data_IF_735314086629
#
_entry.id   IF_735314086629
#
_cell.length_a   1.000
_cell.length_b   1.000
_cell.length_c   1.000
_cell.angle_alpha   90.00
_cell.angle_beta   90.00
_cell.angle_gamma   90.00
#
_symmetry.space_group_name_H-M   'P 1'
#
loop_
_entity.id
_entity.type
_entity.pdbx_description
1 polymer ?
#
# COMPACT_ATOMS: atom_id res chain seq x y z
N UNK A 1 -13.06 -24.74 -3.56
CA UNK A 1 -12.00 -24.31 -3.30
C UNK A 1 -11.09 -23.59 -2.21
N UNK A 2 -10.46 -24.06 -1.42
CA UNK A 2 -10.52 -23.60 0.08
C UNK A 2 -10.12 -22.24 -0.31
N UNK A 3 -10.71 -20.94 0.14
CA UNK A 3 -10.53 -19.52 0.24
C UNK A 3 -9.11 -18.87 0.47
N UNK A 4 -8.31 -18.70 -0.04
CA UNK A 4 -6.75 -18.72 0.27
C UNK A 4 -6.90 -16.98 0.62
N UNK A 5 -8.15 -15.82 0.01
CA UNK A 5 -7.97 -14.76 0.32
C UNK A 5 -8.95 -14.14 0.56
N UNK A 6 -8.65 -12.89 1.40
CA UNK A 6 -10.89 -12.22 1.67
C UNK A 6 -12.09 -12.18 0.44
N UNK A 7 -10.94 -11.87 -0.68
CA UNK A 7 -12.16 -11.66 -1.84
C UNK A 7 -12.61 -13.15 -2.22
N UNK A 8 -11.46 -14.17 -2.33
CA UNK A 8 -11.96 -15.57 -2.45
C UNK A 8 -10.90 -15.59 -3.52
N UNK A 9 -10.31 -14.26 -4.80
CA UNK A 9 -9.93 -14.72 -5.52
C UNK A 9 -8.26 -15.05 -5.51
N UNK A 10 -7.64 -15.64 -6.20
CA UNK A 10 -6.19 -16.08 -6.10
C UNK A 10 -5.24 -14.60 -5.72
N UNK A 11 -3.89 -15.68 -5.31
CA UNK A 11 -3.31 -14.31 -4.16
C UNK A 11 -2.55 -13.29 -4.97
N UNK A 12 -2.47 -13.37 -6.45
CA UNK A 12 -2.12 -12.50 -7.29
C UNK A 12 -3.03 -11.32 -7.99
N UNK A 13 -4.15 -12.31 -8.06
CA UNK A 13 -5.33 -10.57 -7.81
C UNK A 13 -6.16 -9.81 -6.92
N UNK A 14 -5.70 -10.82 -6.03
CA UNK A 14 -5.66 -10.16 -4.31
C UNK A 14 -4.80 -9.02 -4.60
N UNK A 15 -3.53 -9.39 -4.62
CA UNK A 15 -2.48 -8.12 -4.53
C UNK A 15 -2.80 -7.23 -5.55
N UNK A 16 -2.97 -7.50 -6.76
CA UNK A 16 -3.65 -6.11 -7.66
C UNK A 16 -4.32 -5.55 -7.30
N UNK A 17 -5.90 -6.14 -7.02
CA UNK A 17 -6.22 -5.43 -6.31
C UNK A 17 -6.64 -4.41 -4.89
N UNK A 18 -5.76 -4.80 -4.22
CA UNK A 18 -5.30 -3.93 -2.82
C UNK A 18 -4.84 -3.26 -3.38
N UNK A 19 -3.49 -3.12 -4.02
CA UNK A 19 -2.27 -2.38 -4.69
C UNK A 19 -3.33 -1.48 -5.90
N UNK A 20 -4.55 -1.30 -6.41
CA UNK A 20 -4.82 -0.76 -7.12
C UNK A 20 -6.20 0.39 -6.22
N UNK A 21 -6.24 -0.40 -5.48
CA UNK A 21 -7.48 0.49 -4.19
C UNK A 21 -6.65 0.26 -3.06
N UNK A 22 -5.97 1.29 -2.89
CA UNK A 22 -5.07 1.19 -1.47
C UNK A 22 -6.30 1.13 -0.25
N UNK A 23 -7.06 1.66 -0.31
CA UNK A 23 -7.77 1.71 1.46
C UNK A 23 -8.73 0.17 1.59
N UNK A 24 -8.50 -0.65 0.11
CA UNK A 24 -8.73 -2.34 0.80
C UNK A 24 -7.94 -2.64 1.56
N UNK A 25 -6.26 -2.29 0.82
CA UNK A 25 -5.28 -2.78 1.37
C UNK A 25 -5.66 -2.44 3.36
N UNK A 26 -5.85 -1.53 3.45
CA UNK A 26 -6.35 -0.67 4.60
C UNK A 26 -6.90 -1.16 5.80
N UNK A 27 -7.92 -1.59 5.13
CA UNK A 27 -8.93 -2.13 5.59
C UNK A 27 -8.68 -3.89 6.15
N UNK A 28 -8.30 -4.52 4.90
CA UNK A 28 -7.94 -5.79 5.53
C UNK A 28 -6.52 -6.36 5.79
N UNK A 29 -6.17 -5.19 6.29
CA UNK A 29 -4.61 -5.07 7.41
C UNK A 29 -5.28 -5.58 8.74
N UNK A 30 -6.32 -4.33 8.93
CA UNK A 30 -6.81 -4.52 10.41
C UNK A 30 -7.57 -6.17 10.79
N UNK A 31 -8.56 -6.53 9.31
CA UNK A 31 -9.08 -8.14 9.54
C UNK A 31 -8.19 -9.43 10.01
N UNK A 32 -8.75 -9.54 11.08
CA UNK A 32 -7.83 -11.06 11.48
C UNK A 32 -8.23 -12.33 10.77
N UNK A 33 -7.29 -12.44 10.03
CA UNK A 33 -8.02 -14.05 9.60
C UNK A 33 -6.79 -15.11 9.15
N UNK A 34 -6.77 -16.40 10.08
CA UNK A 34 -6.26 -17.22 10.19
C UNK A 34 -5.81 -17.80 9.55
N UNK A 35 -6.77 -17.89 8.16
CA UNK A 35 -6.65 -19.08 6.63
C UNK A 35 -5.94 -18.20 5.73
N UNK A 36 -5.13 -16.83 6.01
CA UNK A 36 -4.20 -15.96 5.06
C UNK A 36 -2.59 -16.50 5.13
N UNK A 37 -2.35 -17.28 4.05
CA UNK A 37 -0.75 -16.86 4.11
C UNK A 37 -0.05 -15.55 4.34
N UNK A 38 1.04 -15.39 4.91
CA UNK A 38 2.04 -14.64 5.84
C UNK A 38 2.34 -13.32 4.50
N UNK A 39 2.07 -13.84 2.99
CA UNK A 39 2.47 -13.04 2.12
C UNK A 39 1.48 -11.86 1.62
N UNK A 40 0.13 -12.50 1.66
CA UNK A 40 -0.99 -11.66 1.23
C UNK A 40 -1.23 -10.90 2.37
N UNK A 41 -1.05 -11.46 4.04
CA UNK A 41 -1.08 -10.58 4.80
C UNK A 41 -0.33 -9.28 4.94
N UNK A 42 0.68 -9.46 4.13
CA UNK A 42 2.26 -8.15 4.34
C UNK A 42 1.92 -7.16 3.23
N UNK A 43 1.46 -8.28 2.01
CA UNK A 43 1.17 -7.07 0.63
C UNK A 43 -0.58 -6.26 1.56
N UNK A 44 -1.58 -6.33 2.13
CA UNK A 44 -2.30 -5.94 2.49
C UNK A 44 -2.16 -4.24 3.63
N UNK A 45 -0.89 -4.95 4.84
CA UNK A 45 -0.20 -3.77 5.14
C UNK A 45 0.46 -2.86 4.43
N UNK A 46 1.31 -3.19 3.60
CA UNK A 46 1.68 -2.43 2.84
C UNK A 46 1.35 -2.06 1.68
N UNK A 47 0.53 -2.21 1.23
CA UNK A 47 -0.52 -1.26 0.50
C UNK A 47 -1.54 -0.54 1.19
N UNK A 48 -1.90 -0.99 2.21
CA UNK A 48 -2.43 -0.30 3.59
C UNK A 48 -1.77 1.31 4.18
N UNK A 49 -0.31 0.99 4.29
CA UNK A 49 0.41 1.86 4.22
C UNK A 49 0.73 3.08 3.19
N UNK A 50 1.09 2.41 2.03
CA UNK A 50 0.94 3.35 0.93
C UNK A 50 -0.34 4.00 0.53
N UNK A 51 -1.53 3.56 1.02
CA UNK A 51 -2.98 4.42 1.02
C UNK A 51 -3.06 5.51 2.24
N UNK A 52 -2.28 5.16 3.41
CA UNK A 52 -1.79 6.16 4.64
C UNK A 52 -0.97 6.92 4.20
N UNK A 53 0.06 6.89 3.49
CA UNK A 53 1.04 7.66 3.43
C UNK A 53 0.90 8.68 2.17
N UNK A 54 -0.08 8.39 1.04
CA UNK A 54 -0.74 9.71 0.23
C UNK A 54 -1.79 10.14 0.60
N UNK A 55 -2.56 9.47 1.91
CA UNK A 55 -3.73 10.56 2.32
C UNK A 55 -2.59 11.44 3.34
N UNK A 56 -1.88 11.07 4.24
CA UNK A 56 -0.60 12.11 5.05
C UNK A 56 -0.68 13.46 4.08
N UNK A 57 -0.02 12.86 2.96
CA UNK A 57 0.84 13.67 2.00
C UNK A 57 -0.20 14.68 1.04
N UNK A 58 -1.41 13.98 0.70
CA UNK A 58 -2.58 15.20 0.52
C UNK A 58 -2.98 16.19 1.11
N UNK A 59 -3.52 15.68 3.07
CA UNK A 59 -3.48 16.77 3.77
C UNK A 59 -2.42 17.68 4.40
N UNK A 60 -1.03 17.18 4.19
CA UNK A 60 -0.15 18.27 4.01
C UNK A 60 -0.10 18.81 3.05
N UNK A 61 -0.17 18.48 1.69
CA UNK A 61 -0.47 19.56 0.29
C UNK A 61 -1.58 20.69 0.66
N UNK A 62 -2.92 20.26 1.48
CA UNK A 62 -4.13 21.33 1.70
C UNK A 62 -3.65 22.16 2.88
N UNK A 63 -2.79 21.82 3.97
CA UNK A 63 -2.75 22.81 4.80
C UNK A 63 -1.13 23.70 4.48
N UNK A 64 -0.11 23.21 3.56
CA UNK A 64 0.76 23.92 3.20
C UNK A 64 0.47 25.17 2.13
N UNK A 65 -0.53 24.79 1.36
CA UNK A 65 -1.41 25.34 -0.30
C UNK A 65 -1.93 26.40 0.76
N UNK A 66 -2.61 26.23 2.07
CA UNK A 66 -3.39 27.73 2.43
C UNK A 66 -2.23 28.39 3.28
N UNK A 67 -1.64 28.17 3.70
CA UNK A 67 -0.01 28.99 4.26
C UNK A 67 1.16 29.82 4.02
N UNK A 68 1.06 28.91 2.41
CA UNK A 68 2.59 29.50 1.54
C UNK A 68 2.03 29.13 0.11
N UNK A 69 1.61 30.14 -0.12
CA UNK A 69 2.06 29.54 -2.04
C UNK A 69 2.91 29.13 -2.47
N UNK A 70 3.32 28.38 -2.70
CA UNK A 70 4.31 27.34 -3.09
C UNK A 70 3.57 26.16 -4.32
N UNK A 71 3.50 26.13 -5.29
CA UNK A 71 3.41 25.63 -6.24
C UNK A 71 4.54 24.36 -6.11
N UNK A 72 5.56 24.69 -6.11
CA UNK A 72 7.14 23.74 -5.91
C UNK A 72 6.88 22.88 -4.91
N UNK A 73 5.86 23.01 -3.77
CA UNK A 73 5.68 21.67 -2.56
C UNK A 73 4.92 20.98 -3.16
N UNK A 74 3.71 21.47 -3.98
CA UNK A 74 2.83 20.64 -4.62
C UNK A 74 3.35 19.86 -5.95
N UNK A 75 4.47 20.13 -6.51
CA UNK A 75 5.53 19.17 -7.33
C UNK A 75 5.83 18.38 -6.30
N UNK A 76 6.97 18.27 -5.92
CA UNK A 76 7.45 17.67 -4.17
C UNK A 76 6.68 16.76 -4.35
N UNK A 77 5.47 16.93 -3.67
CA UNK A 77 4.81 15.39 -3.03
C UNK A 77 3.67 14.79 -4.20
N UNK A 78 3.57 15.21 -5.52
CA UNK A 78 3.15 14.14 -6.58
C UNK A 78 4.13 13.43 -6.95
N UNK A 79 5.29 13.70 -6.64
CA UNK A 79 6.49 13.63 -7.30
C UNK A 79 6.77 12.08 -6.39
N UNK A 80 6.58 12.33 -5.12
CA UNK A 80 6.79 11.42 -4.46
C UNK A 80 5.42 10.48 -4.24
N UNK A 81 4.58 10.76 -4.70
CA UNK A 81 3.12 10.08 -5.14
C UNK A 81 3.57 9.05 -6.22
N UNK A 82 4.32 9.75 -7.36
CA UNK A 82 4.23 9.04 -8.42
C UNK A 82 5.24 7.26 -8.37
N UNK A 83 6.49 8.06 -7.45
CA UNK A 83 7.58 7.14 -7.21
C UNK A 83 6.99 5.92 -6.74
N UNK A 84 6.02 6.22 -5.64
CA UNK A 84 4.88 5.14 -4.96
C UNK A 84 4.03 4.38 -5.61
N UNK A 85 3.49 5.09 -6.82
CA UNK A 85 3.03 4.40 -7.61
C UNK A 85 3.37 3.48 -8.74
N UNK A 86 4.78 3.79 -9.40
CA UNK A 86 5.28 3.26 -9.40
C UNK A 86 5.97 2.14 -8.90
N UNK A 87 6.43 1.97 -7.45
CA UNK A 87 6.91 0.89 -7.05
C UNK A 87 5.93 -0.24 -6.37
N UNK A 88 4.69 0.45 -6.46
CA UNK A 88 3.21 -0.32 -6.76
C UNK A 88 2.78 -1.50 -7.96
N UNK A 89 3.00 -0.74 -8.65
CA UNK A 89 2.75 -1.33 -10.09
C UNK A 89 4.51 -2.55 -9.93
N UNK A 90 5.68 -2.03 -9.97
CA UNK A 90 6.66 -3.46 -9.65
C UNK A 90 6.14 -4.57 -8.58
N UNK A 91 5.41 -4.05 -7.37
CA UNK A 91 5.11 -5.39 -6.44
C UNK A 91 3.93 -6.04 -6.94
N UNK A 92 2.84 -5.39 -7.68
CA UNK A 92 2.01 -5.94 -8.49
C UNK A 92 2.71 -7.14 -9.81
N UNK A 93 3.27 -6.68 -10.67
CA UNK A 93 4.31 -8.01 -11.33
C UNK A 93 4.86 -8.39 -10.67
N UNK A 94 5.47 -8.82 -9.83
CA UNK A 94 6.44 -9.84 -9.23
C UNK A 94 5.49 -10.40 -8.38
N UNK A 95 3.99 -9.96 -8.18
CA UNK A 95 3.10 -10.80 -7.68
C UNK A 95 2.51 -11.71 -8.42
N UNK A 96 2.42 -11.48 -9.58
CA UNK A 96 1.83 -12.42 -10.88
C UNK A 96 3.20 -13.35 -11.40
N UNK A 97 4.54 -13.10 -11.02
CA UNK A 97 5.80 -14.21 -10.92
C UNK A 97 5.10 -14.99 -9.26
N UNK A 98 4.28 -14.74 -8.81
CA UNK A 98 4.50 -15.54 -7.40
C UNK A 98 5.89 -14.96 -6.44
N UNK A 99 6.27 -13.58 -6.31
CA UNK A 99 7.79 -13.59 -5.68
C UNK A 99 6.92 -12.13 -4.94
N UNK A 100 6.99 -11.98 -3.84
CA UNK A 100 7.03 -11.01 -3.00
C UNK A 100 7.39 -9.98 -3.04
N UNK A 101 7.63 -8.89 -3.13
CA UNK A 101 8.17 -7.39 -3.38
C UNK A 101 7.91 -6.57 -1.85
N UNK A 102 8.63 -6.37 -1.15
CA UNK A 102 9.14 -5.32 -0.26
C UNK A 102 9.50 -3.95 -0.87
N UNK A 103 9.20 -3.00 -0.76
CA UNK A 103 8.94 -1.48 -0.82
C UNK A 103 9.66 -0.81 -0.21
N UNK A 104 11.16 -0.62 -0.44
CA UNK A 104 11.95 0.16 0.76
C UNK A 104 11.51 1.48 1.62
N UNK A 105 11.87 1.05 2.37
CA UNK A 105 10.98 2.53 3.05
C UNK A 105 9.48 1.85 3.89
N UNK A 106 8.56 1.73 2.82
CA UNK A 106 7.41 1.41 3.06
C UNK A 106 7.19 0.05 3.69
N UNK A 107 8.32 -1.08 3.19
CA UNK A 107 7.67 -2.65 4.10
C UNK A 107 8.34 -2.00 5.58
N UNK A 108 9.07 -1.03 6.02
CA UNK A 108 9.42 -1.18 7.10
C UNK A 108 8.70 -0.16 7.81
N UNK A 109 8.22 0.52 7.61
CA UNK A 109 6.95 1.33 7.61
C UNK A 109 5.58 0.72 8.18
N UNK A 110 5.28 -0.36 7.32
CA UNK A 110 3.99 -1.10 7.53
C UNK A 110 4.13 -2.10 8.90
N UNK A 111 5.61 -2.58 8.80
CA UNK A 111 6.13 -3.50 10.04
C UNK A 111 5.83 -2.68 11.15
N UNK A 112 6.29 -1.44 11.21
CA UNK A 112 5.91 -0.70 12.39
C UNK A 112 4.86 0.25 12.88
N UNK A 113 3.70 -0.09 11.91
CA UNK A 113 2.25 0.75 12.09
C UNK A 113 1.82 -0.54 12.30
N UNK A 114 1.90 -2.11 11.90
CA UNK A 114 1.01 -2.91 12.13
C UNK A 114 1.38 -3.99 12.93
N UNK A 115 2.88 -3.65 13.92
CA UNK A 115 3.22 -4.57 14.74
C UNK A 115 3.33 -5.82 14.46
N UNK A 116 3.90 -6.36 13.50
CA UNK A 116 4.77 -7.51 13.31
C UNK A 116 6.51 -7.25 13.24
N UNK A 117 6.87 -6.99 15.07
CA UNK A 117 8.21 -7.06 15.05
C UNK A 117 9.08 -8.51 14.55
#
# INVERSE_FOLDING_TARGET
>A
MKKTTVTGLEEKWEVFLVYIIGILGFIFSFMKYDYLSKNIKFQYRQAGTIWLVNMVFSIAKIILAYTINIAFIGYIFNMLSLVLWVFSIITIVKAFSNETYEIPVIADLSKKIFGEE
#
